data_IF_222710614064
#
_entry.id   IF_222710614064
#
_cell.length_a   1.000
_cell.length_b   1.000
_cell.length_c   1.000
_cell.angle_alpha   90.00
_cell.angle_beta   90.00
_cell.angle_gamma   90.00
#
_symmetry.space_group_name_H-M   'P 1'
#
loop_
_entity.id
_entity.type
_entity.pdbx_description
1 polymer ?
#
# COMPACT_ATOMS: atom_id res chain seq x y z
N UNK A 1 7.66 -7.08 8.03
CA UNK A 1 7.79 -5.33 8.39
C UNK A 1 8.71 -4.82 7.31
N UNK A 2 8.17 -3.97 7.28
CA UNK A 2 8.21 -2.79 5.93
C UNK A 2 9.40 -1.80 5.72
N UNK A 3 9.59 -1.35 6.92
CA UNK A 3 10.37 -0.02 7.62
C UNK A 3 9.84 1.44 7.21
N UNK A 4 8.42 1.19 7.08
CA UNK A 4 7.50 2.51 7.04
C UNK A 4 6.54 2.54 7.70
N UNK A 5 5.80 3.32 7.89
CA UNK A 5 4.41 3.59 8.50
C UNK A 5 3.12 3.39 7.57
N UNK A 6 2.04 3.05 7.87
CA UNK A 6 0.99 2.43 7.32
C UNK A 6 0.20 3.30 6.55
N UNK A 7 0.27 4.49 7.10
CA UNK A 7 0.14 6.19 6.52
C UNK A 7 0.58 6.12 5.38
N UNK A 8 1.92 5.72 4.91
CA UNK A 8 2.70 5.94 4.23
C UNK A 8 2.14 4.80 2.89
N UNK A 9 2.29 3.50 3.34
CA UNK A 9 1.41 2.52 2.56
C UNK A 9 0.26 2.76 2.02
N UNK A 10 -0.84 3.57 2.66
CA UNK A 10 -1.84 3.95 2.42
C UNK A 10 -1.76 5.63 1.29
N UNK A 11 -1.30 6.09 1.43
CA UNK A 11 -1.43 7.01 0.83
C UNK A 11 -0.38 6.88 -0.77
N UNK A 12 0.56 5.88 -0.78
CA UNK A 12 0.99 5.37 -2.23
C UNK A 12 0.10 4.38 -3.06
N UNK A 13 -0.87 4.09 -2.42
CA UNK A 13 -1.96 3.38 -2.65
C UNK A 13 -2.97 3.55 -3.46
N UNK A 14 -3.42 4.98 -2.55
CA UNK A 14 -4.53 5.38 -3.07
C UNK A 14 -4.89 5.45 -5.02
N UNK A 15 -3.32 5.06 -6.21
CA UNK A 15 -3.59 5.15 -7.01
C UNK A 15 -3.55 3.72 -7.73
N UNK A 16 -3.54 2.60 -7.28
CA UNK A 16 -3.94 1.43 -7.14
C UNK A 16 -5.21 1.00 -7.50
N UNK A 17 -5.55 0.21 -8.43
CA UNK A 17 -6.29 -0.39 -8.78
C UNK A 17 -6.98 -2.03 -8.57
N UNK A 18 -7.83 -2.70 -8.18
CA UNK A 18 -7.44 -3.79 -7.98
C UNK A 18 -6.61 -4.71 -8.52
N UNK A 19 -6.57 -5.02 -10.09
CA UNK A 19 -5.54 -4.88 -11.18
C UNK A 19 -3.98 -4.97 -10.58
N UNK A 20 -3.75 -3.96 -9.98
CA UNK A 20 -2.45 -4.14 -9.14
C UNK A 20 -2.47 -4.92 -8.05
N UNK A 21 -3.27 -5.81 -7.84
CA UNK A 21 -3.41 -6.75 -6.62
C UNK A 21 -3.87 -5.77 -4.95
N UNK A 22 -4.20 -4.56 -5.11
CA UNK A 22 -4.83 -4.11 -3.71
C UNK A 22 -6.30 -4.19 -3.57
N UNK A 23 -6.85 -4.81 -2.73
CA UNK A 23 -8.37 -4.94 -2.03
C UNK A 23 -8.50 -4.55 -0.94
N UNK A 24 -9.86 -4.53 -1.21
CA UNK A 24 -10.87 -4.21 0.26
C UNK A 24 -11.38 -5.26 0.76
N UNK A 25 -10.81 -5.59 2.17
CA UNK A 25 -11.90 -6.55 2.95
C UNK A 25 -12.64 -5.93 3.58
N UNK A 26 -13.94 -6.57 3.63
CA UNK A 26 -15.16 -6.11 4.58
C UNK A 26 -15.64 -7.17 5.50
N UNK A 27 -16.24 -6.47 6.93
CA UNK A 27 -16.58 -7.38 7.68
C UNK A 27 -17.64 -7.91 7.70
N UNK A 28 -18.14 -8.62 8.00
CA UNK A 28 -19.38 -8.87 8.05
C UNK A 28 -20.06 -8.22 8.80
N UNK A 29 -20.05 -7.41 9.98
CA UNK A 29 -21.14 -6.10 10.75
C UNK A 29 -20.00 -5.05 10.78
N UNK A 30 -19.58 -4.50 9.64
CA UNK A 30 -18.32 -3.63 9.50
C UNK A 30 -18.15 -3.36 8.38
N UNK A 31 -18.57 -2.10 7.72
CA UNK A 31 -18.45 -1.27 6.51
C UNK A 31 -17.79 -0.45 6.20
N UNK A 32 -16.59 -0.38 7.29
CA UNK A 32 -15.31 -0.04 7.35
C UNK A 32 -14.30 -0.43 6.89
N UNK A 33 -14.27 -0.89 5.19
CA UNK A 33 -13.27 -1.91 4.47
C UNK A 33 -11.67 -1.37 5.07
N UNK A 34 -11.01 -2.37 5.07
CA UNK A 34 -9.40 -2.98 5.04
C UNK A 34 -8.66 -3.30 3.95
N UNK A 35 -7.87 -2.42 3.68
CA UNK A 35 -7.01 -2.31 2.81
C UNK A 35 -6.28 -3.60 3.16
N UNK A 36 -6.28 -4.32 2.38
CA UNK A 36 -5.15 -5.35 1.98
C UNK A 36 -4.67 -5.68 0.59
N UNK A 37 -3.38 -6.61 0.58
CA UNK A 37 -3.09 -7.20 -0.33
C UNK A 37 -2.82 -7.97 -1.31
N UNK A 38 -3.00 -8.44 -2.46
CA UNK A 38 -2.22 -9.99 -2.72
C UNK A 38 -0.60 -9.98 -2.43
N UNK A 39 -0.43 -11.06 -2.91
CA UNK A 39 1.17 -11.73 -2.87
C UNK A 39 1.92 -10.62 -4.11
N UNK A 40 0.86 -10.12 -5.32
CA UNK A 40 1.71 -9.05 -6.13
C UNK A 40 1.29 -8.15 -6.23
N UNK A 41 0.21 -7.05 -5.18
CA UNK A 41 0.24 -6.43 -5.17
C UNK A 41 1.84 -6.15 -3.67
N UNK A 42 1.67 -6.94 -2.49
CA UNK A 42 2.99 -6.49 -2.01
C UNK A 42 4.16 -6.18 -2.69
N UNK A 43 4.19 -6.67 -4.03
CA UNK A 43 5.48 -6.53 -5.02
C UNK A 43 5.19 -5.52 -5.45
N UNK A 44 4.40 -5.08 -5.94
CA UNK A 44 3.84 -3.43 -6.15
C UNK A 44 3.77 -2.59 -5.24
N UNK A 45 3.59 -2.66 -4.22
CA UNK A 45 4.01 -1.75 -2.99
C UNK A 45 5.37 -1.61 -2.97
N UNK A 46 6.49 -2.23 -3.03
CA UNK A 46 7.86 -2.39 -2.89
C UNK A 46 8.21 -1.93 -3.81
N UNK A 47 7.84 -2.23 -4.57
CA UNK A 47 8.19 -0.83 -6.27
C UNK A 47 8.02 0.44 -5.78
N UNK A 48 6.75 1.19 -5.91
CA UNK A 48 6.65 1.97 -5.04
C UNK A 48 7.22 3.19 -3.99
N UNK A 49 7.75 2.05 -2.86
CA UNK A 49 8.64 2.40 -1.53
C UNK A 49 9.97 2.66 -2.16
N UNK A 50 10.74 1.31 -2.89
CA UNK A 50 12.07 1.96 -3.61
C UNK A 50 11.80 3.27 -4.33
N UNK A 51 10.65 3.24 -5.59
CA UNK A 51 10.25 4.93 -6.33
C UNK A 51 10.56 6.38 -5.19
N UNK A 52 9.81 5.69 -3.95
CA UNK A 52 9.39 7.04 -3.11
C UNK A 52 11.01 7.16 -2.35
N UNK A 53 11.76 6.23 -1.90
CA UNK A 53 12.84 6.37 -1.66
C UNK A 53 14.43 6.97 -2.07
N UNK A 54 13.87 6.33 -3.34
CA UNK A 54 14.74 7.16 -4.67
C UNK A 54 14.76 8.69 -5.10
N UNK A 55 13.30 8.77 -5.01
CA UNK A 55 12.70 10.41 -5.57
C UNK A 55 12.31 11.46 -4.09
N UNK A 56 12.70 10.82 -2.87
CA UNK A 56 12.83 11.63 -1.50
C UNK A 56 13.87 11.72 -1.35
N UNK A 57 14.94 12.38 -1.50
CA UNK A 57 16.05 12.77 -1.06
C UNK A 57 15.43 12.41 1.16
N UNK A 58 15.66 11.36 1.83
CA UNK A 58 15.62 11.21 2.91
C UNK A 58 15.49 12.19 3.93
N UNK A 59 13.93 12.36 4.09
CA UNK A 59 13.86 13.61 5.29
C UNK A 59 14.97 13.39 6.80
N UNK A 60 15.66 14.34 6.77
CA UNK A 60 16.92 13.91 8.02
C UNK A 60 15.54 13.64 9.19
#
# INVERSE_FOLDING_TARGET
DLGVSEALIQDLTLGLEPEDGVIWVYGANDDDGILAFTDEGIEEVKLLLEDYHRVSPSKP
#
